data_IF_370344123059
#
_entry.id   IF_370344123059
#
_cell.length_a   1.000
_cell.length_b   1.000
_cell.length_c   1.000
_cell.angle_alpha   90.00
_cell.angle_beta   90.00
_cell.angle_gamma   90.00
#
_symmetry.space_group_name_H-M   'P 1'
#
loop_
_entity.id
_entity.type
_entity.pdbx_description
1 polymer ?
#
# COMPACT_ATOMS: atom_id res chain seq x y z
N UNK A 1 -68.16 12.72 15.33
CA UNK A 1 -67.53 13.71 16.48
C UNK A 1 -65.86 13.31 16.39
N UNK A 2 -65.38 14.53 15.76
CA UNK A 2 -63.66 14.05 15.17
C UNK A 2 -62.93 14.23 16.80
N UNK A 3 -62.14 13.76 17.00
CA UNK A 3 -61.08 13.79 17.80
C UNK A 3 -59.69 13.12 17.39
N UNK A 4 -58.80 13.69 16.53
CA UNK A 4 -57.33 13.74 16.62
C UNK A 4 -56.69 13.65 17.43
N UNK A 5 -55.61 12.68 18.19
CA UNK A 5 -54.86 12.48 19.43
C UNK A 5 -53.47 12.50 18.63
N UNK A 6 -52.80 13.80 18.19
CA UNK A 6 -51.46 14.02 18.59
C UNK A 6 -50.47 12.47 18.28
N UNK A 7 -49.61 12.78 17.44
CA UNK A 7 -48.67 11.91 16.82
C UNK A 7 -47.76 12.77 17.51
N UNK A 8 -47.18 12.01 19.09
CA UNK A 8 -46.34 12.65 19.84
C UNK A 8 -44.86 12.25 19.30
N UNK A 9 -44.18 12.75 18.24
CA UNK A 9 -43.01 12.93 17.57
C UNK A 9 -41.88 13.05 18.75
N UNK A 10 -41.72 12.36 19.44
CA UNK A 10 -40.61 11.81 20.41
C UNK A 10 -39.27 12.20 19.26
N UNK A 11 -38.81 13.59 19.19
CA UNK A 11 -37.53 13.94 18.38
C UNK A 11 -36.08 12.89 18.71
N UNK A 12 -36.15 11.72 17.83
CA UNK A 12 -34.97 11.20 18.47
C UNK A 12 -34.09 12.10 17.59
N UNK A 13 -33.19 12.99 18.53
CA UNK A 13 -31.44 13.55 18.47
C UNK A 13 -30.64 12.03 18.03
N UNK A 14 -30.76 11.73 16.59
CA UNK A 14 -30.13 10.68 16.15
C UNK A 14 -28.21 11.29 16.11
N UNK A 15 -27.82 11.73 17.12
CA UNK A 15 -26.51 12.24 16.88
C UNK A 15 -25.73 11.43 16.19
N UNK A 16 -25.25 12.07 14.69
CA UNK A 16 -24.22 11.48 13.94
C UNK A 16 -23.12 11.51 14.28
N UNK A 17 -22.47 10.88 15.17
CA UNK A 17 -21.18 11.19 15.30
C UNK A 17 -20.52 10.51 13.87
N UNK A 18 -19.77 11.84 13.02
CA UNK A 18 -19.33 11.61 12.04
C UNK A 18 -17.63 11.40 12.74
N UNK A 19 -17.38 10.12 13.05
CA UNK A 19 -15.72 9.89 13.43
C UNK A 19 -14.93 10.27 12.35
N UNK A 20 -14.49 11.22 12.32
CA UNK A 20 -13.40 11.72 11.24
C UNK A 20 -12.11 10.36 10.70
N UNK A 21 -12.48 10.40 9.75
CA UNK A 21 -11.71 8.85 9.51
C UNK A 21 -10.09 9.28 9.07
N UNK A 22 -9.21 9.52 10.33
CA UNK A 22 -7.86 9.71 10.25
C UNK A 22 -6.88 9.27 8.94
N UNK A 23 -6.86 10.00 7.87
CA UNK A 23 -5.92 9.57 7.12
C UNK A 23 -4.54 9.30 7.42
N UNK A 24 -3.81 8.69 7.61
CA UNK A 24 -2.29 8.65 7.56
C UNK A 24 -1.70 9.18 7.01
N UNK A 25 -0.48 10.18 6.44
CA UNK A 25 0.31 10.05 5.49
C UNK A 25 1.19 9.16 5.43
N UNK A 26 1.58 8.75 4.31
CA UNK A 26 2.78 7.62 4.18
C UNK A 26 3.80 8.47 4.72
N UNK A 27 4.52 7.02 5.19
CA UNK A 27 5.78 7.88 6.08
C UNK A 27 6.69 6.72 5.19
N UNK A 28 7.78 7.91 5.05
CA UNK A 28 9.02 7.64 3.94
C UNK A 28 9.92 6.99 4.61
N UNK A 29 10.48 7.28 5.62
CA UNK A 29 11.39 6.74 6.97
C UNK A 29 11.18 5.35 6.96
N UNK A 30 9.83 4.81 7.53
CA UNK A 30 8.96 3.25 7.49
C UNK A 30 9.09 2.91 6.35
N UNK A 31 9.00 3.45 5.03
CA UNK A 31 9.01 3.18 3.85
C UNK A 31 10.39 2.57 3.52
N UNK A 32 11.82 3.10 3.73
CA UNK A 32 13.27 3.21 3.56
C UNK A 32 13.14 1.84 3.85
N UNK A 33 12.91 1.52 5.75
CA UNK A 33 13.88 1.02 6.54
C UNK A 33 12.84 -0.69 5.85
N UNK A 34 11.75 -0.54 5.07
CA UNK A 34 11.01 -1.79 4.37
C UNK A 34 11.40 -2.24 3.60
N UNK A 35 11.80 -1.35 2.57
CA UNK A 35 13.13 -1.48 1.47
C UNK A 35 14.11 -2.58 1.65
N UNK A 36 14.76 -1.67 2.77
CA UNK A 36 15.70 -2.47 2.89
C UNK A 36 15.81 -3.76 3.65
N UNK A 37 15.06 -3.64 4.47
CA UNK A 37 14.69 -5.45 4.87
C UNK A 37 13.91 -6.36 3.90
N UNK A 38 13.16 -5.58 2.82
CA UNK A 38 12.44 -6.84 2.04
C UNK A 38 13.35 -7.38 0.90
N UNK A 39 14.75 -6.81 0.84
CA UNK A 39 15.25 -7.40 -0.13
C UNK A 39 15.23 -6.66 -1.53
N UNK A 40 14.73 -5.53 -1.89
CA UNK A 40 13.93 -4.95 -3.30
C UNK A 40 14.99 -4.96 -3.55
N UNK A 41 16.39 -4.18 -3.32
CA UNK A 41 17.41 -3.85 -4.17
C UNK A 41 18.40 -5.28 -4.24
N UNK A 42 17.63 -6.15 -4.23
CA UNK A 42 18.78 -7.86 -4.58
C UNK A 42 18.40 -8.10 -5.76
N UNK A 43 17.22 -7.28 -6.27
CA UNK A 43 16.72 -7.42 -8.12
C UNK A 43 16.70 -6.13 -9.04
N UNK A 44 15.89 -5.09 -7.41
CA UNK A 44 15.72 -3.38 -8.71
C UNK A 44 17.33 -2.84 -8.38
N UNK A 45 18.57 -3.20 -7.81
CA UNK A 45 19.39 -3.35 -7.81
C UNK A 45 19.92 -1.75 -6.95
N UNK A 46 20.96 -0.97 -6.83
CA UNK A 46 21.61 -0.11 -6.26
C UNK A 46 20.32 1.09 -6.22
N UNK A 47 19.77 1.70 -5.16
CA UNK A 47 19.14 3.10 -5.41
C UNK A 47 17.86 2.92 -5.75
N UNK A 48 17.79 1.42 -6.45
CA UNK A 48 16.38 0.56 -6.78
C UNK A 48 16.58 1.31 -8.30
N UNK A 49 17.96 1.87 -9.00
CA UNK A 49 18.03 2.59 -10.38
C UNK A 49 18.70 1.74 -11.20
N UNK A 50 19.49 0.53 -10.78
CA UNK A 50 20.78 0.09 -10.96
C UNK A 50 20.27 -1.82 -10.94
N UNK A 51 19.13 -2.13 -11.81
CA UNK A 51 18.93 -3.83 -11.69
C UNK A 51 19.79 -4.58 -12.40
N UNK A 52 19.49 -5.55 -11.51
CA UNK A 52 21.02 -6.69 -12.19
C UNK A 52 20.64 -7.69 -13.79
N UNK A 53 19.47 -7.44 -14.03
CA UNK A 53 18.93 -7.91 -14.95
C UNK A 53 18.51 -6.71 -15.97
N UNK A 54 18.18 -6.40 -17.29
CA UNK A 54 17.09 -5.89 -18.00
C UNK A 54 16.00 -6.24 -17.71
N UNK A 55 15.48 -7.40 -17.22
CA UNK A 55 14.14 -7.95 -16.84
C UNK A 55 13.73 -7.39 -15.47
N UNK A 56 14.31 -7.02 -14.96
CA UNK A 56 14.17 -6.18 -13.31
C UNK A 56 13.47 -4.12 -14.01
N UNK A 57 12.85 -3.95 -13.74
CA UNK A 57 12.44 -2.17 -13.69
C UNK A 57 13.00 -1.83 -13.12
N UNK A 58 13.49 -0.38 -13.28
CA UNK A 58 13.64 0.75 -12.05
C UNK A 58 12.59 1.16 -11.46
N UNK A 59 12.73 1.42 -10.43
CA UNK A 59 11.77 1.69 -9.60
C UNK A 59 11.92 3.50 -8.98
N UNK A 60 13.13 3.74 -9.18
CA UNK A 60 13.48 4.94 -8.62
C UNK A 60 12.42 6.26 -9.08
N UNK A 61 11.96 7.43 -8.18
CA UNK A 61 11.27 8.33 -9.08
C UNK A 61 9.80 7.93 -8.98
N UNK A 62 9.40 6.21 -9.31
CA UNK A 62 8.77 6.25 -9.81
C UNK A 62 7.12 7.02 -8.84
N UNK A 63 5.88 6.90 -10.17
CA UNK A 63 5.01 7.67 -8.96
C UNK A 63 4.90 6.35 -7.91
N UNK A 64 4.06 7.26 -6.89
CA UNK A 64 3.87 6.35 -5.71
C UNK A 64 2.36 5.62 -5.58
N UNK A 65 1.83 6.53 -6.53
CA UNK A 65 -0.14 5.65 -6.85
C UNK A 65 0.26 4.52 -7.50
N UNK A 66 1.12 4.62 -8.77
CA UNK A 66 1.34 3.56 -8.98
C UNK A 66 1.77 2.30 -8.53
N UNK A 67 2.97 2.54 -7.66
CA UNK A 67 3.55 1.47 -7.02
C UNK A 67 2.92 0.94 -5.85
N UNK A 68 1.79 1.96 -5.53
CA UNK A 68 1.33 1.26 -4.60
C UNK A 68 0.23 0.63 -5.15
N UNK A 69 -0.28 0.94 -6.17
CA UNK A 69 -1.23 0.09 -6.92
C UNK A 69 -0.77 -1.65 -7.72
N UNK A 70 0.74 -1.42 -8.25
CA UNK A 70 1.28 -2.32 -8.68
C UNK A 70 1.83 -3.55 -7.43
N UNK A 71 2.49 -2.87 -6.07
CA UNK A 71 2.43 -3.90 -5.47
C UNK A 71 1.07 -4.54 -4.91
N UNK A 72 0.13 -3.50 -4.39
CA UNK A 72 -0.73 -3.96 -3.66
C UNK A 72 -1.57 -5.24 -4.81
N UNK A 73 -1.72 -5.09 -6.39
CA UNK A 73 -2.06 -6.17 -6.99
C UNK A 73 -1.71 -7.14 -7.49
N UNK A 74 0.20 -7.38 -6.86
CA UNK A 74 0.80 -8.56 -6.68
C UNK A 74 0.55 -9.11 -5.53
N UNK A 75 -0.45 -8.32 -4.38
CA UNK A 75 -1.10 -9.38 -3.49
C UNK A 75 -1.85 -10.37 -3.86
N UNK A 76 -2.88 -10.21 -4.90
CA UNK A 76 -4.14 -10.63 -5.45
C UNK A 76 -3.42 -11.82 -5.97
N UNK A 77 -3.99 -13.10 -4.99
CA UNK A 77 -4.07 -14.68 -6.00
C UNK A 77 -5.32 -15.15 -6.26
N UNK A 78 -5.63 -15.85 -6.95
CA UNK A 78 -6.66 -16.96 -7.75
C UNK A 78 -7.53 -16.30 -8.27
N UNK A 79 -7.57 -14.55 -8.99
CA UNK A 79 -8.55 -13.95 -9.22
C UNK A 79 -8.01 -14.07 -10.77
N UNK A 80 -8.44 -14.45 -11.71
CA UNK A 80 -8.35 -14.21 -12.87
C UNK A 80 -8.51 -13.18 -13.95
N UNK A 81 -9.18 -12.02 -13.23
CA UNK A 81 -9.99 -10.30 -13.99
C UNK A 81 -9.18 -9.42 -12.93
N UNK A 82 -8.85 -9.76 -11.77
CA UNK A 82 -8.02 -8.40 -11.24
C UNK A 82 -6.83 -8.91 -10.46
N UNK A 83 -5.87 -7.90 -10.41
CA UNK A 83 -4.69 -8.42 -9.85
C UNK A 83 -3.24 -8.55 -11.22
N UNK A 84 -1.81 -8.82 -10.59
CA UNK A 84 -0.75 -8.70 -11.25
C UNK A 84 -0.30 -10.00 -11.27
N UNK A 85 0.19 -11.16 -12.42
CA UNK A 85 0.61 -12.63 -12.02
C UNK A 85 1.84 -12.12 -12.37
N UNK A 86 2.45 -12.77 -11.04
CA UNK A 86 4.46 -12.61 -11.49
C UNK A 86 4.03 -13.37 -9.59
N UNK A 87 5.35 -14.29 -10.55
CA UNK A 87 5.31 -15.70 -8.87
C UNK A 87 6.39 -14.46 -7.89
N UNK A 88 7.38 -14.13 -8.51
CA UNK A 88 8.61 -13.51 -7.69
C UNK A 88 7.88 -12.29 -6.73
N UNK A 89 7.37 -11.88 -7.32
CA UNK A 89 6.83 -10.36 -6.78
C UNK A 89 5.56 -10.45 -6.00
N UNK A 90 4.86 -11.75 -5.98
CA UNK A 90 4.29 -12.40 -5.39
C UNK A 90 4.64 -12.85 -4.18
N UNK A 91 5.39 -13.62 -4.38
CA UNK A 91 6.43 -14.17 -3.06
C UNK A 91 6.79 -13.06 -1.87
N UNK A 92 7.11 -11.77 -2.92
CA UNK A 92 7.73 -11.05 -2.33
C UNK A 92 7.38 -9.99 -1.56
N UNK A 93 5.56 -9.52 -2.03
CA UNK A 93 4.32 -8.95 -1.23
C UNK A 93 3.97 -9.50 -0.27
N UNK A 94 3.89 -10.65 -0.66
CA UNK A 94 3.68 -11.84 0.75
C UNK A 94 4.17 -12.41 1.15
N UNK A 95 5.39 -11.44 1.72
CA UNK A 95 6.64 -12.00 2.86
C UNK A 95 7.05 -10.87 3.40
N UNK A 96 6.66 -10.08 4.64
CA UNK A 96 7.33 -9.09 5.22
C UNK A 96 8.56 -9.47 5.91
N UNK A 97 9.82 -9.33 5.94
CA UNK A 97 10.71 -9.73 7.04
C UNK A 97 10.64 -9.07 8.05
N UNK A 98 10.22 -7.27 7.98
CA UNK A 98 9.79 -6.71 8.62
C UNK A 98 9.24 -7.19 10.40
N UNK A 99 8.32 -7.99 9.83
CA UNK A 99 7.24 -8.36 10.69
C UNK A 99 6.80 -9.43 10.79
N UNK A 100 7.69 -10.25 11.84
CA UNK A 100 7.26 -11.90 12.25
C UNK A 100 5.61 -11.91 13.08
N UNK A 101 4.89 -12.69 12.45
CA UNK A 101 3.69 -12.95 13.10
C UNK A 101 3.93 -13.92 14.23
N UNK A 102 2.98 -13.90 15.20
CA UNK A 102 2.61 -14.45 16.13
C UNK A 102 3.01 -16.26 16.24
N UNK A 103 2.79 -16.37 15.00
CA UNK A 103 3.60 -17.91 14.27
C UNK A 103 4.99 -18.06 13.91
N UNK A 104 5.81 -16.51 14.00
CA UNK A 104 7.24 -16.63 14.13
C UNK A 104 7.35 -16.91 12.55
N UNK A 105 6.45 -16.26 11.57
CA UNK A 105 6.48 -16.27 10.07
C UNK A 105 6.40 -14.93 9.73
N UNK A 106 6.84 -14.06 8.62
CA UNK A 106 6.73 -12.92 7.71
C UNK A 106 5.33 -12.98 7.17
N UNK A 107 4.16 -12.16 7.37
CA UNK A 107 2.90 -11.99 6.88
C UNK A 107 3.17 -11.15 5.72
N UNK A 108 1.87 -10.82 4.66
CA UNK A 108 2.25 -10.12 3.88
C UNK A 108 2.34 -8.51 4.09
N UNK A 109 2.88 -7.55 3.46
CA UNK A 109 2.77 -5.95 3.82
C UNK A 109 1.49 -6.21 4.05
N UNK A 110 1.23 -4.66 4.69
CA UNK A 110 -0.28 -4.03 5.06
C UNK A 110 0.07 -3.03 3.94
N UNK A 111 -1.00 -2.44 3.92
CA UNK A 111 -1.60 -1.45 2.72
C UNK A 111 -1.05 -0.03 3.38
N UNK A 112 -0.92 0.13 4.59
CA UNK A 112 -0.49 1.15 4.98
C UNK A 112 1.29 0.89 4.79
N UNK A 113 2.50 -0.37 4.95
CA UNK A 113 3.53 -0.43 4.59
C UNK A 113 3.36 -0.10 2.88
N UNK A 114 2.72 -0.97 2.42
CA UNK A 114 3.04 -0.43 0.61
C UNK A 114 2.65 0.95 0.28
N UNK A 115 2.16 1.82 1.02
CA UNK A 115 1.85 3.41 0.37
C UNK A 115 3.35 4.07 0.89
N UNK A 116 3.76 3.24 2.03
CA UNK A 116 5.17 3.67 2.52
C UNK A 116 5.75 3.50 1.80
N UNK A 117 6.34 2.27 1.19
CA UNK A 117 6.87 1.70 0.14
C UNK A 117 7.11 2.35 -0.73
N UNK A 118 5.85 3.06 -1.07
CA UNK A 118 5.58 3.28 -2.28
C UNK A 118 5.96 4.99 -2.38
N UNK A 119 6.11 5.64 -1.61
CA UNK A 119 6.17 6.77 -1.04
C UNK A 119 7.90 7.24 -1.25
N UNK A 120 8.26 6.13 -0.52
CA UNK A 120 9.61 6.17 -0.44
C UNK A 120 10.50 6.03 -1.67
N UNK A 121 10.10 5.15 -2.34
CA UNK A 121 10.74 4.36 -3.85
C UNK A 121 10.58 6.14 -4.88
N UNK A 122 9.40 6.11 -4.92
CA UNK A 122 8.81 7.38 -5.37
C UNK A 122 9.49 8.85 -5.01
N UNK A 123 10.14 9.12 -4.01
CA UNK A 123 10.72 10.26 -3.48
C UNK A 123 12.38 9.84 -4.59
N UNK A 124 12.72 8.80 -4.04
CA UNK A 124 13.73 8.76 -4.93
C UNK A 124 13.88 8.87 -6.47
N UNK A 125 15.65 9.75 -6.40
CA UNK A 125 15.86 10.23 -7.92
C UNK A 125 16.20 8.98 -9.02
N UNK A 126 15.53 8.95 -9.61
CA UNK A 126 15.78 8.39 -10.93
C UNK A 126 15.66 8.86 -12.23
N UNK A 127 15.91 8.03 -13.71
CA UNK A 127 15.91 8.30 -14.89
C UNK A 127 14.50 8.12 -15.06
N UNK A 128 13.42 7.60 -14.61
CA UNK A 128 12.67 7.27 -15.12
C UNK A 128 10.95 8.71 -14.89
N UNK A 129 11.67 9.82 -13.93
CA UNK A 129 10.51 10.82 -13.71
C UNK A 129 11.65 11.98 -14.97
N UNK A 130 11.19 12.71 -16.07
CA UNK A 130 11.83 13.18 -16.59
C UNK A 130 11.02 14.88 -15.84
N UNK A 131 11.25 15.20 -14.65
CA UNK A 131 11.34 16.41 -14.37
C UNK A 131 12.10 17.87 -15.00
N UNK A 132 11.42 17.76 -15.93
CA UNK A 132 11.39 19.25 -16.89
C UNK A 132 11.72 20.36 -15.97
#
# INVERSE_FOLDING_TARGET
MKMLKAVSFVLGAMALGVTAMSASAADIAAGKALVEKGGCVACHGKDLNAPISPDYPKLAGQHPDYLYHALASYQVSGNPLVGRTNAIMAGQVNSNPAVTGKDGKPRPFTHAELKDIAAYIGSLKGDLVLKK
#
